data_IF_094761168506
#
_entry.id   IF_094761168506
#
_cell.length_a   1.000
_cell.length_b   1.000
_cell.length_c   1.000
_cell.angle_alpha   90.00
_cell.angle_beta   90.00
_cell.angle_gamma   90.00
#
_symmetry.space_group_name_H-M   'P 1'
#
loop_
_entity.id
_entity.type
_entity.pdbx_description
1 polymer ?
#
# COMPACT_ATOMS: atom_id res chain seq x y z
N UNK A 1 -0.05 -0.20 -17.00
CA UNK A 1 -0.93 -0.19 -16.56
C UNK A 1 -2.12 -1.03 -17.14
N UNK A 2 -3.54 -0.61 -16.56
CA UNK A 2 -4.84 -1.09 -16.87
C UNK A 2 -5.07 -1.15 -18.08
N UNK A 3 -5.07 -2.11 -19.02
CA UNK A 3 -5.43 -2.50 -20.55
C UNK A 3 -6.97 -2.49 -21.16
N UNK A 4 -7.46 -3.03 -19.95
CA UNK A 4 -8.99 -3.60 -20.09
C UNK A 4 -9.85 -2.63 -18.71
N UNK A 5 -10.96 -2.35 -19.42
CA UNK A 5 -12.29 -1.87 -18.29
C UNK A 5 -12.75 -2.95 -17.49
N UNK A 6 -12.15 -2.54 -16.25
CA UNK A 6 -12.05 -3.62 -15.15
C UNK A 6 -10.93 -4.09 -14.93
N UNK A 7 -9.87 -3.68 -15.23
CA UNK A 7 -8.72 -3.82 -14.25
C UNK A 7 -8.36 -2.51 -13.70
N UNK A 8 -7.80 -2.54 -12.45
CA UNK A 8 -7.15 -1.75 -11.84
C UNK A 8 -5.84 -1.73 -11.64
N UNK A 9 -4.51 -0.61 -11.87
CA UNK A 9 -3.76 -0.49 -11.33
C UNK A 9 -3.43 0.36 -9.80
N UNK A 10 -2.78 -0.75 -8.72
CA UNK A 10 -1.75 -0.08 -7.67
C UNK A 10 -0.60 0.21 -7.95
N UNK A 11 -0.32 0.90 -8.02
CA UNK A 11 1.16 1.47 -8.12
C UNK A 11 1.83 2.17 -6.66
N UNK A 12 2.33 0.78 -6.16
CA UNK A 12 2.79 1.06 -5.01
C UNK A 12 4.67 1.27 -4.79
N UNK A 13 5.09 2.63 -5.05
CA UNK A 13 6.17 3.11 -5.18
C UNK A 13 5.88 4.22 -4.06
N UNK A 14 6.80 5.18 -3.79
CA UNK A 14 6.88 5.72 -2.93
C UNK A 14 5.20 6.95 -2.65
N UNK A 15 4.85 7.23 -3.77
CA UNK A 15 3.34 7.25 -3.91
C UNK A 15 1.98 5.99 -4.00
N UNK A 16 1.44 6.21 -3.51
CA UNK A 16 -0.38 5.37 -3.74
C UNK A 16 -0.67 6.13 -4.51
N UNK A 17 -0.75 5.12 -5.67
CA UNK A 17 -1.14 5.62 -6.88
C UNK A 17 -2.22 4.43 -6.99
N UNK A 18 -3.56 5.05 -7.50
CA UNK A 18 -4.50 3.76 -8.02
C UNK A 18 -5.21 4.07 -9.24
N UNK A 19 -5.51 3.28 -10.52
CA UNK A 19 -6.10 4.18 -11.37
C UNK A 19 -6.36 2.75 -12.32
N UNK A 20 -7.67 3.49 -12.92
CA UNK A 20 -8.58 2.38 -14.13
C UNK A 20 -8.63 3.40 -15.07
N UNK A 21 -9.25 2.82 -16.26
CA UNK A 21 -9.88 3.04 -17.39
C UNK A 21 -11.88 2.87 -17.20
N UNK A 22 -12.55 4.05 -17.68
CA UNK A 22 -13.73 3.81 -18.32
C UNK A 22 -13.97 5.19 -19.06
N UNK A 23 -15.41 4.85 -19.94
CA UNK A 23 -15.99 5.47 -20.18
C UNK A 23 -16.86 7.00 -19.63
N UNK A 24 -16.32 7.15 -18.50
CA UNK A 24 -17.10 8.25 -18.35
C UNK A 24 -15.86 8.79 -16.62
N UNK A 25 -15.97 10.05 -16.41
CA UNK A 25 -14.76 10.55 -15.37
C UNK A 25 -15.50 10.14 -14.27
N UNK A 26 -14.28 9.88 -13.36
CA UNK A 26 -15.02 9.42 -11.84
C UNK A 26 -15.22 11.04 -11.18
N UNK A 27 -16.29 11.32 -10.65
CA UNK A 27 -16.08 12.85 -9.79
C UNK A 27 -15.23 12.34 -8.58
N UNK A 28 -14.97 13.76 -8.25
CA UNK A 28 -13.90 13.87 -6.86
C UNK A 28 -13.09 12.44 -6.97
N UNK A 29 -12.05 12.18 -8.30
CA UNK A 29 -11.32 11.46 -8.24
C UNK A 29 -10.03 12.50 -8.25
N UNK A 30 -8.58 12.07 -8.10
CA UNK A 30 -7.64 13.24 -7.54
C UNK A 30 -7.19 13.86 -8.98
N UNK A 31 -7.77 12.32 -10.11
CA UNK A 31 -7.32 13.18 -11.73
C UNK A 31 -8.35 12.32 -12.48
N UNK A 32 -8.54 13.28 -14.16
CA UNK A 32 -9.29 12.50 -14.66
C UNK A 32 -8.48 12.96 -15.78
N UNK A 33 -8.26 11.94 -17.11
CA UNK A 33 -7.37 12.08 -17.93
C UNK A 33 -7.84 11.50 -18.99
N UNK A 34 -7.23 12.23 -20.69
CA UNK A 34 -7.87 11.20 -21.57
C UNK A 34 -7.16 9.84 -21.77
N UNK A 35 -7.60 9.16 -22.10
CA UNK A 35 -7.13 7.93 -22.12
C UNK A 35 -6.85 7.75 -23.68
N UNK A 36 -6.03 6.66 -24.25
CA UNK A 36 -5.30 6.15 -25.55
C UNK A 36 -6.55 5.54 -26.54
N UNK A 37 -7.76 5.44 -25.93
CA UNK A 37 -8.68 4.74 -26.62
C UNK A 37 -9.79 6.19 -26.61
N UNK A 38 -10.16 6.76 -27.68
CA UNK A 38 -10.95 7.65 -27.80
C UNK A 38 -12.37 7.63 -27.45
N UNK A 39 -12.77 8.55 -26.40
CA UNK A 39 -14.01 8.15 -25.39
C UNK A 39 -13.71 7.57 -24.19
N UNK A 40 -12.79 7.33 -23.91
CA UNK A 40 -12.09 6.78 -22.56
C UNK A 40 -11.27 7.56 -21.69
N UNK A 41 -11.45 7.67 -20.45
CA UNK A 41 -10.95 8.74 -19.29
C UNK A 41 -9.55 7.21 -18.48
N UNK A 42 -8.72 8.24 -18.09
CA UNK A 42 -7.75 7.12 -16.91
C UNK A 42 -8.15 8.12 -15.62
N UNK A 43 -8.75 7.89 -14.76
CA UNK A 43 -9.39 7.50 -13.65
C UNK A 43 -8.43 7.84 -12.49
N UNK A 44 -8.08 8.30 -11.85
CA UNK A 44 -6.59 8.02 -10.37
C UNK A 44 -7.64 8.84 -9.46
N UNK A 45 -6.81 8.02 -7.95
CA UNK A 45 -7.07 7.87 -6.56
C UNK A 45 -5.88 8.04 -6.26
N UNK A 46 -5.16 9.00 -5.35
CA UNK A 46 -3.98 8.87 -4.98
C UNK A 46 -3.95 9.65 -4.11
N UNK A 47 -2.32 9.21 -3.10
CA UNK A 47 -2.00 9.94 -2.24
C UNK A 47 -0.77 9.86 -2.01
N UNK A 48 0.20 10.37 -1.03
CA UNK A 48 1.36 10.59 -1.19
C UNK A 48 2.29 9.82 0.05
N UNK A 49 1.87 8.60 0.14
CA UNK A 49 1.93 8.06 1.35
C UNK A 49 1.66 6.53 1.41
N UNK A 50 2.11 5.47 0.59
CA UNK A 50 3.04 4.20 0.25
C UNK A 50 3.96 3.59 0.63
N UNK A 51 4.95 3.46 0.00
CA UNK A 51 6.14 2.81 0.14
C UNK A 51 7.01 4.14 0.82
N UNK A 52 7.09 5.20 1.19
CA UNK A 52 7.22 6.44 1.83
C UNK A 52 7.47 5.72 3.19
N UNK A 53 5.79 5.28 3.68
CA UNK A 53 5.70 5.07 5.02
C UNK A 53 6.97 3.80 5.37
N UNK A 54 7.13 3.11 4.42
CA UNK A 54 7.85 1.62 4.65
C UNK A 54 9.46 2.38 4.34
N UNK A 55 9.51 3.02 3.59
CA UNK A 55 10.88 3.77 3.74
C UNK A 55 11.39 4.41 5.18
N UNK A 56 9.98 5.24 5.30
CA UNK A 56 10.16 5.83 7.20
C UNK A 56 10.44 5.25 7.69
N UNK A 57 9.84 3.38 8.41
CA UNK A 57 9.61 2.90 8.86
C UNK A 57 11.31 1.99 9.17
N UNK A 58 11.81 1.44 8.09
CA UNK A 58 13.23 0.99 7.68
C UNK A 58 14.58 2.04 8.38
N UNK A 59 13.83 3.37 7.89
CA UNK A 59 14.83 4.56 8.24
C UNK A 59 14.91 4.50 9.75
N UNK A 60 13.61 4.96 10.73
CA UNK A 60 14.06 4.94 11.69
C UNK A 60 13.70 3.80 12.35
N UNK A 61 13.12 2.61 12.48
CA UNK A 61 12.86 1.76 13.36
C UNK A 61 13.78 0.40 12.42
N UNK A 62 14.51 0.70 11.60
CA UNK A 62 15.13 -0.64 10.86
C UNK A 62 16.42 -1.15 11.40
N UNK A 63 16.50 -0.41 12.30
CA UNK A 63 18.20 -0.78 12.75
C UNK A 63 18.43 -2.37 13.56
N UNK A 64 17.54 -2.73 14.08
CA UNK A 64 17.24 -4.26 15.09
C UNK A 64 16.68 -5.01 13.35
N UNK A 65 16.11 -5.24 12.44
CA UNK A 65 16.39 -5.72 11.09
C UNK A 65 17.33 -5.55 10.34
N UNK A 66 18.11 -4.84 10.48
CA UNK A 66 19.41 -4.92 9.77
C UNK A 66 20.57 -5.09 10.40
N UNK A 67 20.98 -5.30 11.68
CA UNK A 67 21.52 -6.96 12.86
C UNK A 67 21.41 -7.87 12.31
N UNK A 68 20.35 -8.52 12.69
CA UNK A 68 19.69 -9.60 12.45
C UNK A 68 20.01 -9.92 11.25
N UNK A 69 19.75 -8.81 9.83
CA UNK A 69 20.29 -9.34 8.47
C UNK A 69 21.82 -9.55 8.27
N UNK A 70 22.21 -9.07 9.03
CA UNK A 70 23.70 -9.32 8.50
C UNK A 70 24.30 -10.75 9.49
N UNK A 71 23.66 -10.67 10.80
CA UNK A 71 24.05 -12.10 11.01
C UNK A 71 23.35 -13.32 10.55
N UNK A 72 22.57 -12.99 9.78
CA UNK A 72 21.91 -13.91 8.95
C UNK A 72 22.37 -14.38 7.88
N UNK A 73 23.54 -13.27 7.02
CA UNK A 73 24.13 -13.56 5.98
C UNK A 73 22.72 -13.56 4.63
N UNK A 74 21.69 -12.55 5.43
CA UNK A 74 20.88 -12.21 4.31
C UNK A 74 20.20 -11.14 3.95
N UNK A 75 19.55 -10.36 2.89
CA UNK A 75 19.17 -9.59 2.54
C UNK A 75 18.35 -8.77 3.79
N UNK A 76 18.28 -7.51 4.21
CA UNK A 76 17.48 -6.72 4.61
C UNK A 76 15.81 -6.98 4.31
N UNK A 77 15.54 -6.95 3.42
CA UNK A 77 13.87 -6.86 2.53
C UNK A 77 13.52 -8.48 2.64
N UNK A 78 14.41 -9.30 2.19
CA UNK A 78 14.04 -10.60 2.69
C UNK A 78 13.99 -11.22 4.38
N UNK A 79 14.50 -10.34 4.77
CA UNK A 79 14.13 -10.90 6.49
C UNK A 79 13.26 -9.99 6.86
N UNK A 80 12.94 -9.00 6.55
CA UNK A 80 11.32 -8.31 6.58
C UNK A 80 10.58 -8.82 6.30
N UNK A 81 10.51 -9.57 5.29
CA UNK A 81 9.55 -10.20 4.24
C UNK A 81 9.45 -11.57 4.91
N UNK A 82 10.33 -12.08 5.69
CA UNK A 82 9.74 -14.14 6.49
C UNK A 82 9.33 -13.54 7.87
N UNK A 83 9.68 -11.82 8.29
CA UNK A 83 9.04 -11.44 9.42
C UNK A 83 7.94 -11.42 9.43
N UNK A 84 6.89 -10.54 8.12
CA UNK A 84 5.85 -10.71 7.59
C UNK A 84 5.15 -11.74 7.35
N UNK A 85 5.71 -12.45 7.25
CA UNK A 85 4.92 -13.69 6.85
C UNK A 85 5.19 -14.92 7.81
N UNK A 86 5.53 -14.16 8.79
CA UNK A 86 5.52 -15.39 10.30
C UNK A 86 4.46 -15.13 10.80
N UNK A 87 3.85 -13.62 10.89
CA UNK A 87 2.36 -13.38 11.84
C UNK A 87 1.80 -14.15 11.25
N UNK A 88 0.73 -14.85 12.27
CA UNK A 88 -0.62 -15.59 11.38
C UNK A 88 -1.48 -13.92 11.50
N UNK A 89 -2.46 -14.12 10.72
CA UNK A 89 -3.73 -13.31 10.64
C UNK A 89 -4.51 -12.63 11.24
N UNK A 90 -4.87 -13.97 11.94
CA UNK A 90 -5.88 -13.98 13.13
C UNK A 90 -5.41 -13.39 14.44
N UNK A 91 -4.05 -12.86 14.46
CA UNK A 91 -3.30 -12.38 15.35
C UNK A 91 -2.42 -11.04 15.30
N UNK A 92 -2.76 -10.31 14.29
CA UNK A 92 -2.32 -9.48 13.80
C UNK A 92 -3.34 -8.28 14.38
N UNK A 93 -3.17 -7.82 15.59
CA UNK A 93 -3.74 -7.08 16.26
C UNK A 93 -3.20 -5.46 16.34
N UNK A 94 -1.98 -5.29 15.81
CA UNK A 94 -1.80 -3.59 15.76
C UNK A 94 -2.15 -3.18 14.50
N UNK A 95 -2.31 -2.19 14.82
CA UNK A 95 -2.34 -1.38 13.25
C UNK A 95 -1.84 0.00 13.43
N UNK A 96 -1.42 0.31 11.78
CA UNK A 96 -0.39 1.37 11.00
C UNK A 96 -1.72 2.03 10.39
N UNK A 97 -1.34 3.55 10.99
CA UNK A 97 -1.71 4.71 9.94
C UNK A 97 -0.93 5.28 8.90
N UNK A 98 -0.87 4.51 7.46
CA UNK A 98 -0.06 4.86 6.99
C UNK A 98 0.06 6.52 6.57
N UNK A 99 0.07 7.03 7.05
CA UNK A 99 0.43 9.25 6.80
C UNK A 99 1.73 9.82 7.44
N UNK A 100 2.21 8.76 6.93
CA UNK A 100 3.88 9.72 7.16
C UNK A 100 4.12 11.31 6.62
N UNK A 101 3.49 10.74 5.18
CA UNK A 101 3.34 12.05 3.71
C UNK A 101 2.49 12.33 3.90
N UNK A 102 1.63 13.21 3.06
CA UNK A 102 0.49 13.98 2.54
C UNK A 102 -0.73 12.93 2.73
N UNK A 103 -1.44 12.97 3.76
CA UNK A 103 -2.64 11.76 4.30
C UNK A 103 -3.76 12.41 3.15
N UNK A 104 -4.35 11.59 2.91
CA UNK A 104 -5.36 11.66 1.60
C UNK A 104 -7.03 11.91 2.61
N UNK A 105 -7.05 11.67 3.79
CA UNK A 105 -8.44 11.17 4.49
C UNK A 105 -8.59 12.66 4.94
N UNK A 106 -7.49 13.34 5.47
CA UNK A 106 -7.43 14.67 6.33
C UNK A 106 -6.08 14.99 6.67
N UNK A 107 -5.94 16.53 6.36
CA UNK A 107 -5.16 17.48 6.31
C UNK A 107 -4.13 17.34 7.33
N UNK A 108 -5.06 16.73 8.43
CA UNK A 108 -4.15 16.87 9.88
C UNK A 108 -3.87 15.39 10.12
N UNK A 109 -4.33 14.22 9.53
CA UNK A 109 -3.88 12.82 10.12
C UNK A 109 -2.34 12.56 9.97
N UNK A 110 -1.83 11.80 11.52
CA UNK A 110 -0.39 11.39 10.96
C UNK A 110 -0.30 9.84 11.42
N UNK A 111 0.96 9.44 11.00
CA UNK A 111 1.16 7.83 11.56
C UNK A 111 1.32 7.99 12.68
N UNK A 112 0.46 6.89 13.01
CA UNK A 112 0.84 6.27 14.39
C UNK A 112 0.51 4.58 13.90
N UNK A 113 0.70 4.16 15.73
CA UNK A 113 0.23 2.84 15.89
C UNK A 113 -0.56 2.50 16.83
N UNK A 114 -2.03 1.74 16.74
CA UNK A 114 -2.32 1.32 17.37
C UNK A 114 -2.88 0.14 18.44
N UNK A 115 -3.16 -0.32 19.13
CA UNK A 115 -3.06 -1.96 19.68
C UNK A 115 -1.85 -2.58 20.22
N UNK A 116 -0.68 -1.70 20.47
CA UNK A 116 0.56 -1.99 21.03
C UNK A 116 0.22 -2.22 22.48
N UNK A 117 0.34 -3.66 22.44
CA UNK A 117 0.69 -4.47 23.94
C UNK A 117 2.56 -4.68 24.27
N UNK A 118 2.39 -5.27 25.70
CA UNK A 118 3.16 -5.05 26.25
C UNK A 118 4.63 -6.46 25.36
N UNK A 119 4.12 -7.49 25.04
CA UNK A 119 4.34 -8.85 24.68
C UNK A 119 4.20 -8.35 22.85
N UNK A 120 3.77 -6.93 22.29
CA UNK A 120 3.20 -7.10 20.65
C UNK A 120 5.29 -7.19 20.02
N UNK A 121 5.20 -8.19 19.30
CA UNK A 121 7.10 -8.60 18.84
C UNK A 121 7.15 -7.30 17.28
N UNK A 122 8.27 -7.27 17.07
CA UNK A 122 8.85 -6.58 15.67
C UNK A 122 8.25 -7.28 14.55
N UNK A 123 8.16 -8.04 14.66
CA UNK A 123 7.51 -8.91 13.24
C UNK A 123 6.14 -8.48 13.38
N UNK A 124 5.47 -8.09 14.36
CA UNK A 124 3.46 -7.69 14.09
C UNK A 124 3.90 -6.17 14.10
N UNK A 125 4.87 -5.36 14.18
CA UNK A 125 5.43 -4.26 13.98
C UNK A 125 5.44 -3.83 12.54
N UNK A 126 5.85 -4.94 12.07
CA UNK A 126 6.60 -4.79 10.58
C UNK A 126 5.20 -5.46 9.84
N UNK A 127 4.22 -6.40 10.09
CA UNK A 127 2.84 -7.06 9.19
C UNK A 127 2.08 -5.19 9.65
N UNK A 128 2.02 -4.93 10.81
CA UNK A 128 1.51 -3.90 10.84
C UNK A 128 1.70 -2.44 9.41
N UNK A 129 2.82 -2.69 9.40
CA UNK A 129 3.17 -1.56 8.49
C UNK A 129 3.01 -2.07 7.32
N UNK A 130 2.93 -2.89 6.83
CA UNK A 130 2.61 -3.59 5.51
C UNK A 130 1.23 -4.10 4.92
N UNK A 131 0.41 -3.52 6.03
CA UNK A 131 -1.65 -3.83 5.98
C UNK A 131 -1.66 -2.21 5.62
N UNK A 132 -0.60 -1.62 6.59
CA UNK A 132 -1.59 -0.05 6.97
C UNK A 132 -1.68 0.59 5.27
N UNK A 133 -0.10 0.23 4.35
CA UNK A 133 0.10 0.20 3.13
C UNK A 133 -1.20 -0.37 1.93
N UNK A 134 -1.30 -1.68 2.26
CA UNK A 134 -2.31 -2.32 1.59
C UNK A 134 -3.81 -1.92 1.66
N UNK A 135 -4.28 -1.70 3.17
CA UNK A 135 -5.13 -0.82 3.34
C UNK A 135 -5.21 0.52 2.93
N UNK A 136 -4.02 1.46 2.75
CA UNK A 136 -4.72 2.87 1.68
C UNK A 136 -4.78 2.60 0.17
N UNK A 137 -4.18 1.64 -0.22
CA UNK A 137 -4.33 1.06 -1.44
C UNK A 137 -5.73 0.65 -1.84
N UNK A 138 -6.07 -0.22 -0.85
CA UNK A 138 -7.69 -0.66 -1.00
C UNK A 138 -8.69 0.14 -0.91
N UNK A 139 -8.79 1.18 0.35
CA UNK A 139 -9.54 2.38 0.27
C UNK A 139 -9.56 3.21 -0.96
N UNK A 140 -8.07 3.81 -1.84
CA UNK A 140 -8.13 4.42 -3.12
C UNK A 140 -8.65 3.34 -4.31
N UNK A 141 -8.47 2.43 -4.33
CA UNK A 141 -9.63 1.55 -5.21
C UNK A 141 -11.02 1.37 -4.87
N UNK A 142 -11.23 1.29 -3.85
CA UNK A 142 -13.23 1.04 -3.41
C UNK A 142 -13.52 2.41 -3.61
N UNK A 143 -12.71 3.57 -3.84
CA UNK A 143 -13.21 4.70 -3.83
C UNK A 143 -13.77 4.92 -5.65
N UNK A 144 -12.56 4.41 -6.07
CA UNK A 144 -12.72 4.28 -7.87
C UNK A 144 -13.95 3.24 -8.16
N UNK A 145 -14.24 2.50 -7.38
CA UNK A 145 -15.39 1.40 -7.19
C UNK A 145 -16.12 2.07 -7.22
N UNK A 146 -16.56 2.88 -6.44
CA UNK A 146 -18.10 3.41 -6.22
C UNK A 146 -19.22 3.54 -7.41
N UNK A 147 -18.51 4.16 -8.47
CA UNK A 147 -18.86 4.24 -9.80
C UNK A 147 -19.87 3.19 -9.99
N UNK A 148 -19.84 1.96 -9.60
CA UNK A 148 -20.05 0.44 -10.31
C UNK A 148 -19.52 0.17 -11.43
N UNK A 149 -18.06 0.70 -11.26
CA UNK A 149 -17.31 0.05 -12.20
C UNK A 149 -16.72 -1.59 -12.07
N UNK A 150 -16.87 -2.33 -12.72
CA UNK A 150 -16.23 -3.18 -12.97
C UNK A 150 -15.27 -3.43 -12.39
N UNK A 151 -14.95 -4.18 -11.63
CA UNK A 151 -13.31 -4.56 -10.79
C UNK A 151 -13.22 -6.40 -10.89
N UNK A 152 -12.61 -6.72 -12.09
CA UNK A 152 -12.04 -7.92 -12.42
C UNK A 152 -10.74 -8.06 -11.77
N UNK A 153 -9.85 -7.44 -11.95
CA UNK A 153 -8.81 -7.53 -11.27
C UNK A 153 -7.97 -6.39 -10.97
N UNK A 154 -6.94 -6.78 -10.15
CA UNK A 154 -5.96 -5.73 -9.90
C UNK A 154 -4.43 -5.93 -9.95
N UNK A 155 -3.65 -4.83 -11.12
CA UNK A 155 -2.14 -5.15 -11.27
C UNK A 155 -1.52 -4.23 -10.26
N UNK A 156 -1.05 -5.05 -9.04
CA UNK A 156 0.37 -4.43 -8.29
C UNK A 156 1.52 -4.01 -9.03
N UNK A 157 2.28 -2.85 -9.16
CA UNK A 157 3.54 -2.40 -9.61
C UNK A 157 4.19 -1.67 -8.87
N UNK A 158 5.52 -1.17 -9.03
CA UNK A 158 6.23 -0.59 -7.86
C UNK A 158 7.33 -1.26 -7.14
N UNK A 159 7.79 -0.67 -6.27
CA UNK A 159 8.45 -1.43 -5.64
C UNK A 159 8.66 -2.41 -4.70
N UNK A 160 6.99 -2.10 -3.93
CA UNK A 160 6.41 -2.99 -3.18
C UNK A 160 6.17 -4.20 -3.86
N UNK A 161 5.86 -4.38 -5.16
CA UNK A 161 5.61 -5.61 -5.73
C UNK A 161 6.63 -6.46 -6.34
N UNK A 162 7.46 -6.52 -5.68
CA UNK A 162 8.85 -6.86 -5.73
C UNK A 162 8.46 -8.08 -4.72
N UNK A 163 8.02 -7.87 -3.95
CA UNK A 163 7.76 -8.74 -2.51
C UNK A 163 6.57 -9.40 -2.38
N UNK A 164 6.57 -11.14 -2.87
CA UNK A 164 5.15 -11.93 -3.02
C UNK A 164 4.89 -11.96 -1.96
N UNK A 165 5.49 -11.70 -0.51
CA UNK A 165 4.77 -11.45 0.66
C UNK A 165 3.55 -10.07 0.76
N UNK A 166 3.95 -9.13 0.25
CA UNK A 166 3.31 -7.79 0.54
C UNK A 166 1.67 -7.89 -0.81
N UNK A 167 2.01 -8.71 -1.57
CA UNK A 167 1.36 -8.97 -2.56
C UNK A 167 0.15 -9.50 -2.34
N UNK A 168 0.25 -10.79 -1.31
CA UNK A 168 -1.03 -11.87 -0.42
C UNK A 168 -1.55 -10.68 0.52
N UNK A 169 -0.89 -9.91 0.87
CA UNK A 169 -1.81 -8.73 1.64
C UNK A 169 -2.82 -8.17 1.35
#
# INVERSE_FOLDING_TARGET
GATNIGTYTAIAGSWCINETHSKRIIPNASSNMPYLYKGEYLNCSYTGASGSNYEWFTRVLGDLPKVEAGRKNKSFYKLIDEWIESVPIDRASVFFSPFVAQPSIHVQAKANFINIEYNTSYEEICYAVAEGVAFIHKHHIDFLKQENLPLDAVRLTGGIAISDVWAKI
#
